data_IF_943068183561
#
_entry.id   IF_943068183561
#
_cell.length_a   1.000
_cell.length_b   1.000
_cell.length_c   1.000
_cell.angle_alpha   90.00
_cell.angle_beta   90.00
_cell.angle_gamma   90.00
#
_symmetry.space_group_name_H-M   'P 1'
#
loop_
_entity.id
_entity.type
_entity.pdbx_description
1 polymer ?
#
# COMPACT_ATOMS: atom_id res chain seq x y z
N UNK A 1 -9.55 -8.69 -48.34
CA UNK A 1 -9.38 -9.26 -47.09
C UNK A 1 -8.84 -7.77 -46.34
N UNK A 2 -9.55 -7.36 -45.10
CA UNK A 2 -9.49 -6.45 -44.01
C UNK A 2 -8.51 -6.94 -43.52
N UNK A 3 -7.10 -6.24 -43.17
CA UNK A 3 -6.17 -6.74 -42.01
C UNK A 3 -6.51 -6.81 -40.71
N UNK A 4 -7.04 -7.85 -40.28
CA UNK A 4 -6.82 -8.11 -38.90
C UNK A 4 -5.71 -7.46 -37.98
N UNK A 5 -5.71 -6.20 -37.94
CA UNK A 5 -4.08 -6.14 -36.81
C UNK A 5 -4.95 -5.78 -35.78
N UNK A 6 -4.17 -6.71 -34.94
CA UNK A 6 -4.24 -7.45 -33.37
C UNK A 6 -4.54 -5.92 -32.88
N UNK A 7 -5.81 -5.60 -32.04
CA UNK A 7 -5.83 -4.80 -31.40
C UNK A 7 -4.66 -3.89 -30.77
N UNK A 8 -4.03 -2.74 -30.60
CA UNK A 8 -3.03 -2.02 -29.49
C UNK A 8 -3.37 -2.42 -28.26
N UNK A 9 -1.71 -2.61 -27.94
CA UNK A 9 -1.75 -2.92 -26.41
C UNK A 9 -2.26 -1.92 -25.77
N UNK A 10 -3.34 -2.25 -24.59
CA UNK A 10 -3.53 -1.10 -23.97
C UNK A 10 -2.48 -0.23 -23.58
N UNK A 11 -2.51 0.99 -23.27
CA UNK A 11 -2.15 2.08 -22.91
C UNK A 11 -2.08 3.28 -21.29
N UNK A 12 -1.30 2.62 -20.59
CA UNK A 12 -1.70 3.35 -18.96
C UNK A 12 -1.10 4.26 -18.77
N UNK A 13 -1.03 5.54 -18.66
CA UNK A 13 -0.07 6.70 -17.80
C UNK A 13 -0.28 6.59 -16.11
N UNK A 14 0.52 6.19 -15.76
CA UNK A 14 0.90 5.91 -14.25
C UNK A 14 1.50 7.21 -13.56
N UNK A 15 0.96 7.75 -12.59
CA UNK A 15 1.23 8.52 -12.36
C UNK A 15 1.38 8.40 -10.44
N UNK A 16 2.70 8.85 -10.11
CA UNK A 16 3.13 8.45 -9.11
C UNK A 16 3.65 9.75 -8.36
N UNK A 17 4.22 9.85 -6.90
CA UNK A 17 5.06 10.67 -6.56
C UNK A 17 6.63 10.18 -6.28
N UNK A 18 6.58 9.00 -6.71
CA UNK A 18 8.02 8.54 -6.89
C UNK A 18 7.59 7.20 -7.42
N UNK A 19 8.63 6.30 -7.47
CA UNK A 19 8.55 4.60 -7.33
C UNK A 19 10.06 3.97 -6.79
N UNK A 20 9.99 3.41 -6.05
CA UNK A 20 10.74 2.37 -5.65
C UNK A 20 12.05 2.04 -6.98
N UNK A 21 13.45 1.54 -6.57
CA UNK A 21 13.86 2.75 -5.56
C UNK A 21 14.35 3.80 -5.18
N UNK A 22 14.02 4.61 -6.16
CA UNK A 22 14.68 5.86 -6.53
C UNK A 22 14.05 7.14 -5.51
N UNK A 23 12.49 6.41 -5.14
CA UNK A 23 12.07 7.09 -3.90
C UNK A 23 11.70 5.66 -2.78
N UNK A 24 11.83 6.18 -1.21
CA UNK A 24 11.34 5.09 -0.60
C UNK A 24 9.91 5.30 0.26
N UNK A 25 9.24 4.05 0.20
CA UNK A 25 7.87 4.44 0.21
C UNK A 25 6.65 2.63 0.29
N UNK A 26 6.24 2.69 0.86
CA UNK A 26 5.14 1.50 0.50
C UNK A 26 4.20 1.56 -0.90
N UNK A 27 3.81 2.90 -1.36
CA UNK A 27 3.39 3.89 -2.13
C UNK A 27 4.30 3.63 -3.69
N UNK A 28 5.40 3.92 -3.48
CA UNK A 28 6.01 3.91 -4.02
C UNK A 28 7.00 1.89 -4.69
N UNK A 29 6.47 1.35 -3.46
CA UNK A 29 7.14 -0.06 -3.81
C UNK A 29 5.46 -0.59 -4.37
N UNK A 30 4.56 -0.45 -4.24
CA UNK A 30 3.50 -0.87 -5.13
C UNK A 30 3.45 -0.33 -6.37
N UNK A 31 3.80 1.10 -6.85
CA UNK A 31 3.94 1.62 -7.93
C UNK A 31 4.77 1.12 -8.72
N UNK A 32 5.89 0.59 -8.30
CA UNK A 32 6.39 -0.39 -9.23
C UNK A 32 6.31 -1.69 -9.21
N UNK A 33 5.62 -1.98 -8.51
CA UNK A 33 5.17 -3.62 -8.70
C UNK A 33 3.73 -3.77 -9.66
N UNK A 34 3.05 -2.63 -9.40
CA UNK A 34 2.03 -2.32 -10.37
C UNK A 34 2.77 -1.84 -11.99
N UNK A 35 3.43 -1.39 -12.15
CA UNK A 35 4.20 -0.82 -13.22
C UNK A 35 4.74 -2.07 -13.71
N UNK A 36 5.45 -3.03 -13.10
CA UNK A 36 6.09 -3.99 -13.83
C UNK A 36 5.16 -5.15 -14.21
N UNK A 37 4.04 -5.50 -13.16
CA UNK A 37 3.19 -6.41 -13.87
C UNK A 37 2.15 -5.85 -14.85
N UNK A 38 1.98 -4.74 -15.27
CA UNK A 38 1.19 -4.34 -16.02
C UNK A 38 2.20 -4.37 -17.83
N UNK A 39 3.43 -4.11 -17.53
CA UNK A 39 4.55 -4.63 -18.85
C UNK A 39 4.34 -5.90 -18.69
N UNK A 40 4.70 -6.96 -17.41
CA UNK A 40 3.69 -8.59 -17.97
C UNK A 40 3.26 -8.81 -18.54
N UNK A 41 1.92 -8.36 -18.34
CA UNK A 41 0.81 -8.34 -19.36
C UNK A 41 0.48 -8.00 -20.24
N UNK A 42 1.43 -7.26 -21.04
CA UNK A 42 1.55 -6.27 -22.45
C UNK A 42 0.93 -5.16 -22.21
N UNK A 43 0.39 -4.69 -21.34
CA UNK A 43 0.32 -3.16 -21.19
C UNK A 43 1.38 -2.20 -21.48
N UNK A 44 1.15 -1.40 -22.36
CA UNK A 44 2.00 -0.05 -22.28
C UNK A 44 1.92 0.63 -21.16
N UNK A 45 2.97 1.49 -20.50
CA UNK A 45 2.68 1.93 -19.34
C UNK A 45 4.09 3.24 -19.42
N UNK A 46 3.08 4.30 -19.95
CA UNK A 46 3.52 5.95 -18.83
C UNK A 46 4.25 6.09 -18.06
N UNK A 47 5.11 5.84 -17.06
CA UNK A 47 4.84 6.26 -16.01
C UNK A 47 5.28 7.54 -15.69
N UNK A 48 4.80 8.65 -15.16
CA UNK A 48 5.15 10.00 -14.98
C UNK A 48 5.35 10.03 -12.97
N UNK A 49 6.41 9.95 -12.36
CA UNK A 49 6.68 10.23 -11.11
C UNK A 49 8.19 11.27 -10.45
N UNK A 50 8.60 11.62 -9.78
CA UNK A 50 9.60 12.15 -9.24
C UNK A 50 11.02 11.31 -9.01
N UNK A 51 12.07 11.39 -8.95
CA UNK A 51 13.18 11.05 -7.73
C UNK A 51 13.68 12.01 -7.06
N UNK A 52 14.38 11.75 -5.89
CA UNK A 52 14.75 12.65 -4.55
C UNK A 52 15.83 12.91 -5.00
N UNK A 53 17.24 12.68 -6.24
CA UNK A 53 18.44 12.99 -6.64
C UNK A 53 18.94 13.21 -7.91
N UNK A 54 19.59 13.88 -8.07
CA UNK A 54 19.94 14.48 -9.65
C UNK A 54 20.36 12.86 -10.41
N UNK A 55 20.84 12.34 -9.60
CA UNK A 55 21.46 10.85 -9.88
C UNK A 55 20.80 10.08 -10.05
N UNK A 56 19.67 9.74 -8.99
CA UNK A 56 18.30 8.25 -8.77
C UNK A 56 17.68 9.60 -10.30
N UNK A 57 17.57 10.35 -10.37
CA UNK A 57 16.73 10.76 -12.03
C UNK A 57 17.25 10.54 -12.84
N UNK A 58 18.36 10.57 -13.15
CA UNK A 58 18.79 9.73 -14.23
C UNK A 58 18.89 8.23 -15.08
N UNK A 59 18.91 7.50 -13.32
CA UNK A 59 18.62 6.07 -13.21
C UNK A 59 16.89 5.48 -13.59
N UNK A 60 16.28 6.67 -13.31
CA UNK A 60 14.91 6.29 -13.16
C UNK A 60 14.36 6.56 -14.71
N UNK A 61 15.20 7.47 -15.05
CA UNK A 61 14.56 8.18 -16.74
C UNK A 61 15.03 6.42 -17.42
N UNK A 62 16.52 6.09 -16.91
CA UNK A 62 16.96 4.89 -17.69
C UNK A 62 16.08 3.52 -17.48
N UNK A 63 15.38 3.70 -16.34
CA UNK A 63 14.84 2.60 -15.89
C UNK A 63 15.70 1.20 -15.51
N UNK A 64 17.18 1.68 -15.02
CA UNK A 64 18.12 0.82 -14.59
C UNK A 64 17.91 -0.24 -13.66
N UNK A 65 17.51 0.15 -12.56
CA UNK A 65 16.36 -1.12 -11.54
C UNK A 65 15.37 -1.90 -11.73
N UNK A 66 14.54 -1.24 -12.68
CA UNK A 66 13.78 -2.78 -13.98
C UNK A 66 14.29 -3.54 -14.94
N UNK A 67 13.62 -4.53 -14.71
CA UNK A 67 14.11 -6.12 -15.74
C UNK A 67 14.19 -5.54 -17.16
N UNK A 68 14.67 -6.34 -17.62
CA UNK A 68 15.05 -5.76 -18.98
C UNK A 68 13.59 -6.43 -19.54
N UNK A 69 12.67 -7.05 -19.52
CA UNK A 69 12.15 -7.13 -20.19
C UNK A 69 10.35 -6.48 -19.78
N UNK A 70 10.88 -5.73 -18.90
CA UNK A 70 9.81 -4.83 -18.22
C UNK A 70 10.04 -3.51 -19.33
N UNK A 71 11.12 -3.38 -19.93
CA UNK A 71 11.98 -2.00 -20.11
C UNK A 71 10.86 -1.44 -21.62
N UNK A 72 10.91 -2.79 -22.06
CA UNK A 72 10.61 -2.11 -23.43
C UNK A 72 9.00 -2.17 -23.66
N UNK A 73 8.63 -2.19 -22.44
CA UNK A 73 6.41 -1.32 -22.07
C UNK A 73 6.62 -0.46 -21.16
N UNK A 74 7.87 -0.10 -20.58
CA UNK A 74 7.90 1.13 -20.11
C UNK A 74 8.60 2.14 -20.24
N UNK A 75 7.87 3.46 -20.65
CA UNK A 75 8.56 4.74 -20.74
C UNK A 75 8.55 5.80 -19.55
N UNK A 76 9.86 5.79 -19.12
CA UNK A 76 9.76 6.85 -18.00
C UNK A 76 9.94 8.30 -17.91
N UNK A 77 9.02 8.79 -17.54
CA UNK A 77 8.78 10.44 -17.44
C UNK A 77 9.28 10.97 -16.42
N UNK A 78 10.51 11.41 -15.58
CA UNK A 78 11.17 11.83 -14.54
C UNK A 78 10.52 13.45 -14.63
N UNK A 79 9.89 14.00 -13.54
CA UNK A 79 9.25 15.60 -13.28
C UNK A 79 10.53 15.78 -12.12
N UNK A 80 10.81 16.81 -11.58
CA UNK A 80 11.47 17.76 -10.69
C UNK A 80 9.90 17.84 -10.04
N UNK A 81 9.73 17.88 -8.99
CA UNK A 81 8.72 18.87 -7.78
C UNK A 81 8.96 19.78 -7.34
N UNK A 82 8.01 20.42 -7.36
CA UNK A 82 8.02 21.90 -6.98
C UNK A 82 8.79 21.66 -5.74
N UNK A 83 9.46 23.30 -5.23
CA UNK A 83 10.25 23.32 -3.76
C UNK A 83 9.34 23.16 -2.95
N UNK A 84 8.96 22.81 -2.00
CA UNK A 84 8.06 22.12 -0.69
C UNK A 84 7.75 23.62 -0.08
N UNK A 85 6.88 23.82 0.58
CA UNK A 85 5.95 25.25 1.60
C UNK A 85 6.60 24.82 2.68
N UNK A 86 6.71 25.85 3.07
CA UNK A 86 7.10 25.88 5.04
C UNK A 86 6.40 26.46 5.68
N UNK A 87 5.07 26.71 5.59
CA UNK A 87 3.93 27.28 5.85
C UNK A 87 3.03 25.73 6.62
N UNK A 88 1.89 26.08 7.92
CA UNK A 88 0.78 25.27 7.89
C UNK A 88 0.42 25.06 6.60
N UNK A 89 0.21 23.52 6.20
CA UNK A 89 -0.91 23.54 5.09
C UNK A 89 0.05 23.23 3.91
N UNK A 90 1.13 23.77 3.48
CA UNK A 90 1.62 23.60 2.67
C UNK A 90 1.63 22.53 1.59
N UNK A 91 1.47 21.14 2.64
CA UNK A 91 0.86 19.94 1.98
C UNK A 91 0.17 20.15 0.93
N UNK A 92 -1.15 20.47 0.94
CA UNK A 92 -2.24 20.28 -0.30
C UNK A 92 -1.84 21.54 -1.73
N UNK A 93 -0.81 22.15 -1.27
CA UNK A 93 -0.34 23.31 -2.10
C UNK A 93 0.57 22.79 -3.33
N UNK A 94 1.37 21.77 -2.14
CA UNK A 94 2.36 21.61 -2.95
C UNK A 94 1.94 20.13 -3.57
N UNK A 95 1.28 19.23 -3.67
CA UNK A 95 0.31 18.19 -4.13
C UNK A 95 -0.32 18.60 -5.38
N UNK A 96 -0.98 19.78 -5.25
CA UNK A 96 -1.37 20.63 -6.16
C UNK A 96 -0.58 21.41 -7.45
N UNK A 97 0.14 21.60 -6.92
CA UNK A 97 1.70 22.37 -7.61
C UNK A 97 2.40 20.69 -8.63
N UNK A 98 2.67 19.65 -7.79
CA UNK A 98 3.23 18.72 -8.23
C UNK A 98 2.18 18.07 -9.51
N UNK A 99 1.02 17.77 -9.41
CA UNK A 99 -0.15 17.23 -10.09
C UNK A 99 -0.40 18.39 -11.54
N UNK A 100 -0.01 19.52 -11.54
CA UNK A 100 0.35 20.51 -12.30
C UNK A 100 1.64 20.24 -13.17
N UNK A 101 2.83 19.50 -12.63
CA UNK A 101 3.63 19.70 -13.29
C UNK A 101 3.84 18.38 -14.23
N UNK A 102 3.02 17.15 -13.81
CA UNK A 102 2.49 15.82 -13.88
C UNK A 102 1.61 16.13 -15.49
N UNK A 103 0.60 16.89 -14.87
CA UNK A 103 0.13 17.22 -16.23
C UNK A 103 0.60 17.66 -17.57
N UNK A 104 1.51 18.88 -17.11
CA UNK A 104 1.98 19.68 -18.00
C UNK A 104 3.06 18.85 -18.75
N UNK A 105 4.12 17.99 -18.43
CA UNK A 105 4.82 16.99 -18.77
C UNK A 105 3.89 15.91 -19.62
N UNK A 106 2.65 15.83 -19.15
CA UNK A 106 1.85 14.36 -20.40
C UNK A 106 1.66 15.25 -21.42
N UNK A 107 1.05 16.55 -21.34
CA UNK A 107 0.74 17.32 -22.56
C UNK A 107 1.54 17.44 -23.69
N UNK A 108 2.69 17.84 -22.92
CA UNK A 108 4.57 18.63 -23.37
C UNK A 108 4.58 17.34 -24.54
N UNK A 109 4.98 15.42 -23.52
CA UNK A 109 5.06 14.66 -24.21
C UNK A 109 4.38 14.19 -25.19
N UNK A 110 2.95 14.67 -25.50
CA UNK A 110 1.91 14.10 -26.31
C UNK A 110 1.72 12.25 -25.88
N UNK A 111 1.63 11.91 -24.82
CA UNK A 111 1.41 10.22 -24.10
C UNK A 111 0.46 10.03 -24.84
N UNK A 112 -0.73 10.46 -24.71
CA UNK A 112 -1.60 9.75 -25.78
C UNK A 112 -2.16 8.29 -24.87
N UNK A 113 -2.22 8.12 -23.92
CA UNK A 113 -2.63 7.34 -22.86
C UNK A 113 -4.30 6.61 -22.97
N UNK A 114 -4.40 5.60 -23.14
CA UNK A 114 -6.05 5.46 -23.55
C UNK A 114 -6.58 5.33 -21.92
N UNK A 115 -5.54 5.39 -20.61
CA UNK A 115 -6.90 5.92 -19.36
C UNK A 115 -5.38 6.16 -18.12
N UNK A 116 -5.58 6.84 -17.20
CA UNK A 116 -4.25 7.99 -16.25
C UNK A 116 -4.94 7.18 -15.33
N UNK A 117 -4.05 6.27 -14.45
CA UNK A 117 -4.06 5.59 -13.11
C UNK A 117 -3.05 6.74 -12.08
N UNK A 118 -3.95 7.23 -11.44
CA UNK A 118 -3.60 8.07 -10.27
C UNK A 118 -3.22 7.66 -9.14
N UNK A 119 -2.13 8.37 -8.30
CA UNK A 119 -1.42 6.89 -7.36
C UNK A 119 -1.79 8.31 -6.16
N UNK A 120 -2.78 8.20 -4.94
CA UNK A 120 -3.19 9.29 -4.07
C UNK A 120 -3.43 10.68 -4.90
N UNK A 121 -3.02 11.74 -4.62
CA UNK A 121 -2.88 12.92 -4.65
C UNK A 121 -2.70 12.99 -6.32
N UNK A 122 -1.81 12.87 -7.18
CA UNK A 122 -1.00 13.14 -8.28
C UNK A 122 -2.08 13.00 -9.14
N UNK A 123 -3.70 12.91 -9.24
CA UNK A 123 -4.77 12.89 -10.25
C UNK A 123 -5.23 14.46 -9.79
N UNK A 124 -4.97 15.22 -8.74
CA UNK A 124 -5.31 16.81 -9.11
C UNK A 124 -6.06 17.05 -10.23
N UNK A 125 -4.80 17.67 -10.79
CA UNK A 125 -4.69 18.50 -12.16
C UNK A 125 -6.01 17.63 -13.57
N UNK A 126 -5.35 16.21 -13.75
CA UNK A 126 -6.05 15.61 -14.37
C UNK A 126 -7.50 15.86 -14.03
N UNK A 127 -8.31 15.06 -12.82
CA UNK A 127 -9.25 15.12 -12.95
C UNK A 127 -10.06 16.68 -12.67
N UNK A 128 -9.05 17.81 -12.11
CA UNK A 128 -9.70 18.85 -12.29
C UNK A 128 -10.08 19.42 -14.16
N UNK A 129 -9.22 18.88 -14.80
CA UNK A 129 -9.03 19.00 -16.32
C UNK A 129 -10.00 18.67 -16.77
N UNK A 130 -10.77 17.06 -16.69
CA UNK A 130 -11.59 16.42 -16.99
C UNK A 130 -13.35 17.30 -16.99
N UNK A 131 -13.06 17.48 -15.42
CA UNK A 131 -14.34 18.08 -15.40
C UNK A 131 -14.35 19.68 -16.12
N UNK A 132 -13.46 20.45 -16.83
CA UNK A 132 -13.68 21.33 -17.34
C UNK A 132 -13.75 21.04 -18.92
N UNK A 133 -14.14 19.60 -19.24
CA UNK A 133 -14.04 19.08 -20.48
C UNK A 133 -13.18 19.29 -21.44
N UNK A 134 -11.51 18.64 -21.07
CA UNK A 134 -10.22 18.80 -21.60
C UNK A 134 -10.51 17.61 -22.39
N UNK A 135 -10.62 17.57 -23.65
CA UNK A 135 -10.89 16.47 -24.61
C UNK A 135 -9.37 15.81 -24.94
N UNK A 136 -8.78 15.98 -24.32
CA UNK A 136 -6.95 15.42 -24.89
C UNK A 136 -6.47 14.78 -23.87
N UNK A 137 -7.48 14.24 -22.44
CA UNK A 137 -7.33 13.55 -21.28
C UNK A 137 -8.65 12.23 -21.50
N UNK A 138 -7.88 11.08 -21.52
CA UNK A 138 -8.29 10.26 -21.30
C UNK A 138 -9.37 9.77 -20.06
N UNK A 139 -10.04 8.65 -19.64
CA UNK A 139 -10.76 8.47 -18.52
C UNK A 139 -9.59 8.29 -17.48
N UNK A 140 -9.54 9.01 -16.02
CA UNK A 140 -9.03 8.86 -14.97
C UNK A 140 -8.97 7.93 -14.40
N UNK A 141 -8.07 7.55 -13.40
CA UNK A 141 -8.49 6.22 -12.32
C UNK A 141 -7.80 6.73 -11.25
N UNK A 142 -8.07 6.32 -9.77
CA UNK A 142 -7.78 7.52 -8.34
C UNK A 142 -7.23 6.03 -7.73
N UNK A 143 -6.25 5.64 -7.35
CA UNK A 143 -6.19 4.87 -5.91
C UNK A 143 -5.70 6.08 -5.05
N UNK A 144 -5.96 6.35 -3.45
CA UNK A 144 -5.84 6.76 -2.49
C UNK A 144 -4.81 5.96 -1.73
N UNK A 145 -4.77 4.54 -1.79
CA UNK A 145 -4.12 3.61 -1.12
C UNK A 145 -4.45 3.55 0.57
N UNK A 146 -5.60 4.41 1.28
CA UNK A 146 -5.72 4.33 2.44
C UNK A 146 -6.87 5.92 2.54
N UNK A 147 -8.15 6.22 3.32
CA UNK A 147 -8.72 7.27 3.97
C UNK A 147 -8.22 7.59 5.25
N UNK A 148 -7.34 7.42 5.51
CA UNK A 148 -7.09 7.98 7.27
C UNK A 148 -7.58 8.78 7.82
N UNK A 149 -7.71 10.28 7.06
CA UNK A 149 -8.57 11.17 7.49
C UNK A 149 -9.75 11.05 7.51
N UNK A 150 -10.62 9.66 7.37
CA UNK A 150 -11.75 9.71 7.94
C UNK A 150 -12.24 8.46 8.90
N UNK A 151 -10.71 7.80 9.42
CA UNK A 151 -10.95 6.48 10.44
C UNK A 151 -10.48 8.05 11.45
N UNK A 152 -10.34 7.08 12.84
CA UNK A 152 -10.18 7.04 13.84
C UNK A 152 -8.60 7.71 13.80
N UNK A 153 -8.45 9.00 14.60
CA UNK A 153 -7.00 9.42 14.47
C UNK A 153 -6.91 8.87 15.78
N UNK A 154 -5.31 8.67 15.91
CA UNK A 154 -4.45 8.43 17.48
C UNK A 154 -4.70 9.84 18.51
N UNK A 155 -4.56 10.75 18.25
CA UNK A 155 -4.64 11.99 18.65
C UNK A 155 -5.17 13.33 18.00
N UNK A 156 -5.53 14.36 18.62
CA UNK A 156 -6.08 15.68 18.42
C UNK A 156 -5.08 16.32 16.80
N UNK A 157 -3.77 16.36 16.98
CA UNK A 157 -2.82 16.83 16.27
C UNK A 157 -2.96 16.19 14.95
N UNK A 158 -3.30 14.61 15.20
CA UNK A 158 -3.38 13.92 13.76
C UNK A 158 -4.69 13.85 13.07
N UNK A 159 -5.76 14.16 14.25
CA UNK A 159 -7.23 14.69 13.84
C UNK A 159 -7.18 15.96 12.62
N UNK A 160 -6.57 17.13 13.00
CA UNK A 160 -6.44 18.31 12.81
C UNK A 160 -5.51 17.92 11.71
N UNK A 161 -4.55 17.63 11.44
CA UNK A 161 -3.99 17.43 10.09
C UNK A 161 -4.62 16.36 8.83
N UNK A 162 -5.32 15.46 9.58
CA UNK A 162 -5.97 14.36 8.50
C UNK A 162 -7.61 15.56 8.02
N UNK A 163 -8.08 16.58 9.30
CA UNK A 163 -8.98 17.09 8.78
C UNK A 163 -9.24 18.11 7.57
N UNK A 164 -7.82 18.80 7.60
CA UNK A 164 -7.36 19.56 6.38
C UNK A 164 -7.59 18.72 4.65
N UNK A 165 -6.95 17.60 4.68
CA UNK A 165 -6.68 16.67 3.63
C UNK A 165 -8.01 16.21 3.08
N UNK A 166 -9.08 16.17 4.03
CA UNK A 166 -10.80 15.43 3.29
C UNK A 166 -11.60 16.62 2.10
N UNK A 167 -11.19 17.84 1.86
CA UNK A 167 -12.03 18.29 0.89
C UNK A 167 -11.11 18.17 -0.15
N UNK A 168 -10.07 17.82 -0.29
CA UNK A 168 -9.54 17.55 -1.72
C UNK A 168 -9.85 16.29 -2.31
N UNK A 169 -9.50 15.37 -0.89
CA UNK A 169 -9.68 14.25 -1.43
C UNK A 169 -11.23 13.86 -1.80
N UNK A 170 -12.23 14.41 -1.24
CA UNK A 170 -13.58 14.21 -1.91
C UNK A 170 -13.45 14.80 -3.15
N UNK A 171 -12.90 16.05 -3.50
CA UNK A 171 -12.91 16.68 -4.27
C UNK A 171 -12.73 15.79 -5.92
N UNK A 172 -11.23 15.04 -4.80
CA UNK A 172 -10.46 14.22 -6.40
C UNK A 172 -11.22 13.08 -6.71
N UNK A 173 -12.00 12.15 -5.74
CA UNK A 173 -12.45 10.97 -5.98
C UNK A 173 -13.54 11.57 -6.78
N UNK A 174 -14.23 12.81 -6.55
CA UNK A 174 -15.41 12.83 -7.22
C UNK A 174 -15.42 13.41 -8.59
N UNK A 175 -13.99 14.03 -8.97
CA UNK A 175 -13.39 14.04 -10.59
C UNK A 175 -13.13 12.70 -10.88
N UNK A 176 -12.64 12.30 -10.69
CA UNK A 176 -12.14 10.75 -11.37
C UNK A 176 -13.22 10.22 -11.88
N UNK A 177 -13.22 9.16 -12.68
CA UNK A 177 -13.70 8.22 -13.99
C UNK A 177 -14.01 7.17 -13.47
N UNK A 178 -13.02 6.63 -12.35
CA UNK A 178 -13.39 5.57 -11.72
C UNK A 178 -12.37 5.70 -10.09
N UNK A 179 -13.06 4.91 -8.87
CA UNK A 179 -11.72 5.37 -8.04
C UNK A 179 -11.57 3.70 -7.62
N UNK A 180 -10.86 2.88 -7.31
CA UNK A 180 -10.12 2.03 -7.37
C UNK A 180 -9.95 2.04 -5.79
N UNK A 181 -10.62 0.89 -4.42
CA UNK A 181 -10.89 0.68 -3.75
C UNK A 181 -10.34 -0.29 -2.91
N UNK A 182 -10.60 -0.44 -1.60
CA UNK A 182 -10.56 -1.81 -0.87
C UNK A 182 -12.01 -1.88 -0.39
N UNK A 183 -12.06 -3.15 -0.50
CA UNK A 183 -13.66 -3.40 0.08
C UNK A 183 -14.27 -2.92 1.63
N UNK A 184 -15.29 -3.40 1.81
CA UNK A 184 -15.83 -3.11 2.98
C UNK A 184 -15.88 -1.54 3.57
N UNK A 185 -15.19 -1.46 4.63
CA UNK A 185 -15.08 -0.18 4.85
C UNK A 185 -14.45 1.13 4.67
N UNK A 186 -12.88 0.90 3.31
CA UNK A 186 -12.63 1.84 2.72
C UNK A 186 -13.36 1.96 1.91
N UNK A 187 -14.82 1.67 1.41
CA UNK A 187 -15.40 1.32 0.06
C UNK A 187 -16.87 2.02 0.64
N UNK A 188 -17.22 1.54 1.65
CA UNK A 188 -18.26 2.67 2.64
C UNK A 188 -17.77 4.33 3.02
N UNK A 189 -16.51 4.14 3.42
CA UNK A 189 -16.20 5.77 3.48
C UNK A 189 -16.08 6.36 2.36
N UNK A 190 -15.85 6.44 0.88
CA UNK A 190 -15.83 6.40 -0.30
C UNK A 190 -17.19 6.94 -0.98
N UNK A 191 -18.26 5.77 -0.78
CA UNK A 191 -19.69 5.72 -0.67
C UNK A 191 -20.20 6.84 -0.07
N UNK A 192 -19.89 6.57 1.52
CA UNK A 192 -20.93 7.85 2.51
C UNK A 192 -20.45 9.10 2.81
N UNK A 193 -18.98 9.34 2.54
CA UNK A 193 -17.77 10.12 2.79
C UNK A 193 -17.38 11.32 1.88
N UNK A 194 -17.33 10.48 0.52
CA UNK A 194 -16.63 10.80 -0.59
C UNK A 194 -18.13 10.88 -1.27
N UNK A 195 -19.55 10.30 -1.38
CA UNK A 195 -20.37 10.55 -1.93
C UNK A 195 -20.18 10.25 -3.32
N UNK A 196 -18.92 9.12 -3.70
CA UNK A 196 -18.96 8.44 -4.97
C UNK A 196 -20.03 7.06 -5.71
N UNK A 197 -20.72 7.45 -6.26
CA UNK A 197 -21.52 6.44 -6.77
C UNK A 197 -20.60 5.12 -7.51
N UNK A 198 -21.51 3.78 -6.52
CA UNK A 198 -20.88 2.59 -7.06
C UNK A 198 -20.07 2.21 -7.78
N UNK A 199 -21.20 2.06 -8.99
CA UNK A 199 -20.66 2.28 -10.34
C UNK A 199 -18.98 2.11 -10.73
N UNK A 200 -18.70 3.75 -10.04
CA UNK A 200 -17.34 4.11 -10.52
C UNK A 200 -16.30 3.63 -9.28
N UNK A 201 -16.72 2.64 -8.56
CA UNK A 201 -16.01 1.82 -7.59
C UNK A 201 -15.66 0.51 -8.33
N UNK A 202 -14.50 0.46 -8.24
CA UNK A 202 -13.63 -0.93 -7.93
C UNK A 202 -13.02 -1.43 -7.05
N UNK A 203 -13.01 -2.41 -6.80
CA UNK A 203 -12.33 -2.80 -5.60
C UNK A 203 -11.34 -4.00 -6.26
N UNK A 204 -10.12 -3.63 -5.95
CA UNK A 204 -8.83 -3.82 -5.92
C UNK A 204 -7.91 -4.05 -4.92
N UNK A 205 -7.91 -4.86 -4.18
CA UNK A 205 -6.99 -5.28 -2.91
C UNK A 205 -5.37 -5.08 -3.23
N UNK A 206 -4.49 -5.11 -2.06
CA UNK A 206 -3.81 -4.79 -2.41
C UNK A 206 -2.65 -6.12 -2.60
N UNK A 207 -1.68 -6.26 -3.40
CA UNK A 207 -0.83 -7.64 -3.67
C UNK A 207 0.79 -8.03 -3.36
N UNK A 208 0.74 -9.06 -3.39
CA UNK A 208 2.23 -9.38 -2.43
C UNK A 208 2.58 -10.57 -4.09
N UNK A 209 4.04 -10.44 -4.05
CA UNK A 209 4.47 -11.39 -5.39
C UNK A 209 4.51 -12.74 -4.97
N UNK A 210 4.21 -13.48 -5.90
CA UNK A 210 4.52 -14.60 -5.49
C UNK A 210 5.54 -15.54 -5.20
N UNK A 211 7.31 -14.68 -5.11
CA UNK A 211 7.97 -15.28 -4.71
C UNK A 211 8.07 -15.06 -3.24
N UNK A 212 7.21 -14.63 -2.61
CA UNK A 212 7.25 -14.41 -1.27
C UNK A 212 6.42 -15.46 -0.69
N UNK A 213 5.55 -15.85 -1.48
CA UNK A 213 4.68 -17.04 -0.67
C UNK A 213 5.80 -18.04 -0.42
N UNK A 214 5.27 -19.18 0.52
CA UNK A 214 6.21 -19.99 1.12
C UNK A 214 4.95 -21.09 0.98
N UNK A 215 5.50 -22.50 0.39
CA UNK A 215 5.22 -23.39 0.13
C UNK A 215 4.22 -23.62 1.62
N UNK A 216 5.20 -23.97 2.87
CA UNK A 216 4.36 -24.25 3.98
C UNK A 216 5.48 -24.00 5.05
N UNK A 217 5.25 -23.75 6.17
CA UNK A 217 5.80 -23.62 7.37
C UNK A 217 6.32 -25.01 8.21
N UNK A 218 7.24 -25.24 9.13
CA UNK A 218 7.37 -26.32 9.97
C UNK A 218 6.15 -25.92 11.11
N UNK A 219 6.01 -27.16 11.90
CA UNK A 219 5.32 -26.87 13.55
C UNK A 219 6.07 -26.16 14.19
N UNK A 220 5.19 -24.75 14.79
CA UNK A 220 6.11 -23.82 15.78
C UNK A 220 6.57 -24.77 16.83
N UNK A 221 7.75 -24.66 17.83
CA UNK A 221 8.30 -24.99 18.79
C UNK A 221 7.28 -24.82 19.54
N UNK A 222 8.25 -24.80 21.17
CA UNK A 222 7.29 -23.94 22.53
C UNK A 222 7.69 -22.18 22.49
N UNK A 223 8.85 -22.21 21.30
CA UNK A 223 8.96 -20.66 21.55
C UNK A 223 8.48 -20.03 20.87
N UNK A 224 7.98 -18.82 20.86
CA UNK A 224 6.91 -17.97 20.16
C UNK A 224 7.97 -16.83 20.07
N UNK A 225 7.86 -16.00 18.99
CA UNK A 225 8.58 -14.75 18.55
C UNK A 225 7.64 -14.09 17.91
N UNK A 226 6.98 -13.17 18.49
CA UNK A 226 6.67 -11.78 17.96
C UNK A 226 7.59 -10.75 16.93
N UNK A 227 6.55 -10.15 15.93
CA UNK A 227 7.31 -9.27 14.95
C UNK A 227 6.28 -8.29 15.05
N UNK A 228 6.91 -6.79 15.14
CA UNK A 228 6.71 -5.61 14.56
C UNK A 228 7.83 -5.02 12.90
N UNK A 229 6.86 -4.64 12.26
CA UNK A 229 7.23 -4.34 11.40
C UNK A 229 6.33 -2.56 10.80
N UNK A 230 7.22 -1.41 10.85
CA UNK A 230 6.65 -0.11 10.25
C UNK A 230 7.69 0.80 11.05
N UNK A 231 7.56 1.94 10.11
CA UNK A 231 7.61 3.55 10.51
C UNK A 231 7.61 3.78 12.14
N UNK A 232 8.29 4.63 13.06
CA UNK A 232 7.53 5.17 14.00
C UNK A 232 6.55 6.07 13.66
N UNK A 233 5.64 5.61 13.65
CA UNK A 233 4.59 7.13 13.26
C UNK A 233 3.54 6.49 14.35
N UNK A 234 2.69 7.55 14.72
CA UNK A 234 1.69 7.28 16.16
C UNK A 234 0.74 7.02 15.56
N UNK A 235 0.30 6.26 14.54
CA UNK A 235 -0.49 5.33 13.77
C UNK A 235 -0.40 4.53 13.82
N UNK A 236 0.65 3.91 13.81
CA UNK A 236 1.51 2.33 14.15
C UNK A 236 0.94 1.86 15.52
N UNK A 237 0.69 2.58 16.50
CA UNK A 237 0.19 1.95 17.76
C UNK A 237 1.32 1.58 17.90
N UNK A 238 2.84 2.48 18.13
CA UNK A 238 4.04 1.50 19.00
C UNK A 238 4.15 1.91 20.25
N UNK A 239 3.77 2.79 20.95
CA UNK A 239 3.24 3.40 22.48
C UNK A 239 2.51 2.06 23.02
N UNK A 240 0.95 1.76 22.46
CA UNK A 240 0.07 1.12 23.30
C UNK A 240 0.96 -0.64 22.98
N UNK A 241 1.48 -1.11 21.48
CA UNK A 241 2.10 -2.02 21.89
C UNK A 241 3.14 -2.20 22.83
N UNK A 242 4.19 -1.19 22.97
CA UNK A 242 5.37 -1.20 23.71
C UNK A 242 4.70 -1.39 25.35
N UNK A 243 3.77 -0.98 25.46
CA UNK A 243 3.15 -1.18 27.18
C UNK A 243 2.48 -2.09 27.20
N UNK A 244 1.91 -2.76 26.16
CA UNK A 244 0.94 -4.09 26.22
C UNK A 244 2.21 -4.63 26.38
N UNK A 245 3.28 -4.99 25.83
CA UNK A 245 4.25 -6.14 26.14
C UNK A 245 5.27 -5.91 27.93
N UNK A 246 5.44 -4.95 27.61
CA UNK A 246 6.31 -4.34 28.99
C UNK A 246 5.96 -5.49 30.15
N UNK A 247 4.56 -5.75 30.84
CA UNK A 247 4.96 -6.32 31.77
C UNK A 247 4.50 -8.13 31.77
N UNK A 248 4.84 -8.44 30.42
CA UNK A 248 5.01 -10.09 29.73
C UNK A 248 6.17 -10.48 29.90
N UNK A 249 6.31 -11.67 30.51
CA UNK A 249 7.37 -12.40 30.77
C UNK A 249 7.07 -13.93 31.30
N UNK A 250 7.79 -13.78 29.79
CA UNK A 250 7.82 -15.65 29.47
C UNK A 250 9.09 -16.53 29.03
N UNK A 251 9.61 -17.47 29.44
CA UNK A 251 10.64 -18.26 28.76
C UNK A 251 10.23 -19.00 27.54
N UNK A 252 11.00 -18.40 26.84
CA UNK A 252 10.90 -18.53 25.25
C UNK A 252 10.15 -17.83 24.21
N UNK A 253 9.78 -16.61 24.89
CA UNK A 253 8.66 -15.76 23.91
C UNK A 253 9.79 -14.65 24.00
N UNK A 254 10.30 -13.84 22.48
CA UNK A 254 10.80 -13.08 21.99
C UNK A 254 9.95 -12.09 21.20
N UNK A 255 10.35 -10.68 21.32
CA UNK A 255 9.66 -9.23 20.50
C UNK A 255 10.90 -8.89 19.62
N UNK A 256 10.30 -9.09 18.30
CA UNK A 256 10.83 -8.54 17.13
C UNK A 256 10.72 -7.05 16.71
N UNK A 257 11.20 -5.97 16.68
CA UNK A 257 11.10 -4.51 16.08
C UNK A 257 11.79 -4.25 14.96
N UNK A 258 11.30 -4.12 13.49
CA UNK A 258 11.67 -3.93 12.38
C UNK A 258 11.03 -2.69 12.27
N UNK A 259 12.49 -1.48 12.00
CA UNK A 259 12.14 0.09 11.48
C UNK A 259 12.74 0.73 12.85
N UNK A 260 12.59 2.27 12.63
CA UNK A 260 13.52 3.12 13.24
C UNK A 260 12.96 3.45 14.52
N UNK A 261 12.55 2.62 15.68
CA UNK A 261 12.13 2.95 16.92
C UNK A 261 13.05 4.07 17.65
N UNK A 262 12.74 4.68 17.89
CA UNK A 262 13.97 5.86 18.91
C UNK A 262 14.07 5.00 19.97
N UNK A 263 15.49 4.86 20.69
CA UNK A 263 16.14 4.60 21.40
C UNK A 263 15.15 4.94 22.72
N UNK A 264 14.90 6.27 23.29
CA UNK A 264 14.12 6.45 24.60
C UNK A 264 13.03 5.69 24.43
N UNK A 265 12.29 5.21 23.74
CA UNK A 265 10.89 4.35 23.60
C UNK A 265 11.31 2.64 23.69
N UNK A 266 12.74 2.24 23.84
CA UNK A 266 13.02 0.82 23.70
C UNK A 266 12.78 0.30 24.83
N UNK A 267 12.14 -0.93 25.04
CA UNK A 267 12.34 -1.42 26.73
C UNK A 267 13.43 -2.27 26.41
N UNK A 268 14.57 -1.86 27.60
CA UNK A 268 15.90 -2.15 28.05
C UNK A 268 15.11 -4.05 28.59
N UNK A 269 15.32 -5.04 27.86
CA UNK A 269 15.25 -5.99 27.75
C UNK A 269 15.82 -7.07 26.91
N UNK A 270 16.28 -8.25 27.30
CA UNK A 270 17.03 -9.06 26.41
C UNK A 270 15.83 -10.39 25.72
N UNK A 271 14.85 -10.08 26.08
CA UNK A 271 13.66 -10.94 25.24
C UNK A 271 13.31 -9.78 23.85
N UNK A 272 13.57 -8.49 23.77
CA UNK A 272 13.31 -7.48 22.80
C UNK A 272 14.56 -6.89 22.02
N UNK A 273 14.20 -7.23 21.14
CA UNK A 273 15.33 -7.37 19.67
C UNK A 273 14.79 -5.84 19.18
N UNK A 274 15.43 -4.98 18.67
CA UNK A 274 15.35 -4.04 17.80
C UNK A 274 16.44 -3.92 16.72
N UNK A 275 15.72 -4.45 15.39
CA UNK A 275 16.43 -4.59 14.12
C UNK A 275 17.00 -3.09 13.39
N UNK A 276 16.15 -2.03 13.95
CA UNK A 276 16.82 -0.62 12.94
C UNK A 276 15.55 -0.80 11.88
N UNK A 277 16.45 -0.15 10.79
CA UNK A 277 16.11 0.09 9.22
C UNK A 277 15.99 -1.07 8.30
N UNK A 278 15.84 -2.42 7.86
CA UNK A 278 15.89 -3.34 7.41
C UNK A 278 15.61 -3.00 5.67
N UNK A 279 16.16 -2.82 4.62
CA UNK A 279 16.43 -2.57 3.92
C UNK A 279 16.50 -3.64 2.75
N UNK A 280 17.06 -4.66 3.16
CA UNK A 280 17.51 -5.66 2.38
C UNK A 280 16.10 -6.46 2.52
N UNK A 281 16.09 -7.40 0.90
CA UNK A 281 14.69 -8.15 1.02
C UNK A 281 14.83 -9.42 1.47
N UNK A 282 16.38 -9.77 1.43
CA UNK A 282 16.21 -11.22 1.88
C UNK A 282 16.84 -11.19 3.61
N UNK A 283 17.49 -10.41 4.28
CA UNK A 283 17.59 -9.85 5.47
C UNK A 283 15.98 -10.16 6.24
N UNK A 284 14.69 -9.51 5.22
CA UNK A 284 13.83 -8.88 6.01
C UNK A 284 12.94 -10.46 5.99
N UNK A 285 12.52 -11.39 5.06
CA UNK A 285 12.61 -12.24 4.90
C UNK A 285 13.09 -13.54 5.75
N UNK A 286 14.25 -13.63 6.06
CA UNK A 286 15.06 -14.29 7.28
C UNK A 286 14.20 -13.37 8.46
N UNK A 287 13.82 -12.49 8.66
CA UNK A 287 13.15 -12.41 10.01
C UNK A 287 11.97 -12.87 10.11
N UNK A 288 10.84 -12.17 8.86
CA UNK A 288 9.78 -13.02 9.31
C UNK A 288 9.62 -14.50 9.42
N UNK A 289 10.93 -15.35 8.46
CA UNK A 289 10.60 -16.77 8.71
C UNK A 289 11.04 -17.17 10.02
N UNK A 290 11.73 -16.37 10.93
CA UNK A 290 12.05 -16.69 11.84
C UNK A 290 11.02 -16.41 13.01
N UNK A 291 9.86 -15.68 12.67
CA UNK A 291 8.99 -14.75 13.78
C UNK A 291 7.63 -15.91 13.35
N UNK A 292 6.87 -15.79 14.31
CA UNK A 292 5.88 -16.69 14.01
C UNK A 292 4.25 -16.04 14.23
N UNK A 293 4.47 -14.62 14.59
CA UNK A 293 2.93 -14.11 15.10
C UNK A 293 3.57 -12.27 14.78
N UNK A 294 2.58 -12.22 13.51
CA UNK A 294 3.05 -10.42 13.40
C UNK A 294 1.98 -9.82 14.02
N UNK A 295 2.62 -8.09 14.38
CA UNK A 295 1.96 -7.44 15.48
C UNK A 295 1.53 -6.46 14.67
N UNK A 296 0.21 -6.12 14.63
CA UNK A 296 0.09 -4.59 13.33
C UNK A 296 -1.37 -4.14 14.51
N UNK A 297 -0.89 -3.44 15.34
CA UNK A 297 -1.68 -2.70 16.61
C UNK A 297 -2.03 -1.21 15.64
N UNK A 298 -2.23 -0.60 14.82
CA UNK A 298 -2.48 0.48 14.17
C UNK A 298 -4.10 1.06 14.10
N UNK A 299 -3.48 2.22 14.21
CA UNK A 299 -5.02 3.25 14.73
C UNK A 299 -5.86 3.37 12.80
N UNK A 300 -5.00 3.96 12.08
CA UNK A 300 -5.55 3.78 10.58
C UNK A 300 -4.09 2.90 9.57
N UNK A 301 -5.11 2.18 8.58
CA UNK A 301 -4.18 1.95 7.77
C UNK A 301 -5.08 1.66 6.48
N UNK A 302 -4.81 1.67 5.23
CA UNK A 302 -5.61 0.97 4.11
C UNK A 302 -6.04 0.03 4.22
N UNK A 303 -4.59 -0.74 3.29
CA UNK A 303 -4.76 -2.08 3.62
C UNK A 303 -2.84 -2.30 3.34
N UNK A 304 -2.77 -2.77 4.70
CA UNK A 304 -1.12 -2.66 5.34
C UNK A 304 -0.50 -4.43 4.68
N UNK A 305 0.23 -3.53 3.65
CA UNK A 305 1.08 -4.88 2.76
C UNK A 305 2.15 -5.32 3.92
N UNK A 306 2.47 -5.26 4.86
CA UNK A 306 2.91 -5.75 6.12
C UNK A 306 2.06 -7.34 6.46
N UNK A 307 0.62 -7.13 6.36
CA UNK A 307 0.27 -8.17 7.03
C UNK A 307 0.22 -8.83 5.79
N UNK A 308 0.26 -8.91 4.76
CA UNK A 308 0.27 -9.25 3.65
C UNK A 308 1.63 -10.52 3.32
N UNK A 309 2.82 -9.55 3.59
CA UNK A 309 4.00 -10.20 3.54
C UNK A 309 4.05 -11.11 4.52
N UNK A 310 3.44 -10.73 6.01
CA UNK A 310 3.37 -11.82 7.36
C UNK A 310 2.95 -12.83 6.54
N UNK A 311 1.64 -12.84 6.02
CA UNK A 311 0.91 -13.92 5.96
C UNK A 311 1.42 -15.00 4.88
N UNK A 312 2.40 -14.03 4.13
CA UNK A 312 2.91 -14.79 2.62
C UNK A 312 4.06 -15.57 2.79
N UNK A 313 4.74 -15.50 4.47
CA UNK A 313 5.52 -15.83 5.32
C UNK A 313 5.04 -17.27 6.00
N UNK A 314 3.70 -17.03 5.64
CA UNK A 314 2.64 -18.16 7.14
C UNK A 314 2.83 -17.41 8.59
N UNK A 315 3.08 -16.55 8.58
CA UNK A 315 2.86 -15.64 10.16
C UNK A 315 1.66 -15.81 10.48
N UNK A 316 0.74 -15.91 11.61
CA UNK A 316 -0.39 -15.68 12.33
C UNK A 316 -0.29 -14.38 12.65
N UNK A 317 -1.43 -13.56 12.59
CA UNK A 317 -1.52 -12.56 13.01
C UNK A 317 -2.38 -11.41 14.36
N UNK A 318 -1.79 -10.80 14.72
CA UNK A 318 -2.79 -9.88 15.78
C UNK A 318 -2.48 -8.64 15.57
N UNK A 319 -3.55 -8.11 14.57
CA UNK A 319 -4.21 -6.36 14.01
C UNK A 319 -5.41 -6.11 14.25
N UNK A 320 -5.54 -4.72 14.71
CA UNK A 320 -6.46 -3.93 14.81
C UNK A 320 -7.08 -3.74 13.50
N UNK A 321 -9.00 -3.91 13.61
CA UNK A 321 -9.84 -3.88 12.39
C UNK A 321 -9.52 -2.27 11.59
N UNK A 322 -8.42 -2.29 11.26
CA UNK A 322 -8.76 -0.62 10.58
C UNK A 322 -8.55 -0.99 8.79
N UNK A 323 -9.05 -0.10 8.25
CA UNK A 323 -9.25 0.11 6.87
C UNK A 323 -9.23 -1.47 6.35
N UNK A 324 -9.05 -2.02 5.52
CA UNK A 324 -9.35 -3.17 4.64
C UNK A 324 -8.44 -4.39 5.17
N UNK A 325 -8.30 -4.54 6.74
CA UNK A 325 -7.20 -5.37 7.31
C UNK A 325 -8.16 -6.24 7.59
N UNK A 326 -9.71 -6.38 8.08
CA UNK A 326 -10.68 -7.51 8.25
C UNK A 326 -10.86 -8.21 7.10
N UNK A 327 -10.21 -7.85 5.82
CA UNK A 327 -10.80 -8.97 4.61
C UNK A 327 -9.41 -9.87 4.63
N UNK A 328 -8.24 -9.59 5.38
CA UNK A 328 -7.41 -10.48 5.99
C UNK A 328 -6.83 -11.27 7.15
N UNK A 329 -7.54 -10.40 8.11
CA UNK A 329 -7.48 -11.23 9.60
C UNK A 329 -8.59 -11.60 10.19
N UNK A 330 -9.06 -12.82 10.38
CA UNK A 330 -10.23 -13.00 11.02
C UNK A 330 -9.63 -14.59 12.00
N UNK A 331 -10.09 -14.91 12.90
CA UNK A 331 -10.13 -16.01 13.77
C UNK A 331 -9.59 -17.22 12.90
N UNK A 332 -9.69 -17.68 11.78
CA UNK A 332 -8.90 -18.89 11.04
C UNK A 332 -7.45 -18.41 10.41
N UNK A 333 -7.01 -17.31 10.75
CA UNK A 333 -5.80 -17.09 10.85
C UNK A 333 -5.03 -15.87 11.61
N UNK A 334 -5.64 -15.69 13.10
CA UNK A 334 -5.37 -14.60 13.65
C UNK A 334 -6.07 -13.92 15.05
N UNK A 335 -5.94 -12.74 15.40
CA UNK A 335 -6.64 -12.24 16.06
C UNK A 335 -6.92 -10.92 15.94
N UNK A 336 -8.08 -10.25 15.31
CA UNK A 336 -8.54 -9.06 14.71
C UNK A 336 -9.40 -8.11 16.21
N UNK A 337 -8.68 -7.36 16.69
CA UNK A 337 -8.64 -6.41 17.52
C UNK A 337 -9.86 -4.81 17.29
N UNK A 338 -10.71 -4.95 17.85
CA UNK A 338 -11.87 -3.58 17.23
C UNK A 338 -10.54 -2.31 17.36
N UNK A 339 -10.03 -2.25 18.50
CA UNK A 339 -9.18 -0.81 18.32
C UNK A 339 -7.41 -0.81 19.14
N UNK A 340 -6.84 -0.27 19.13
CA UNK A 340 -5.23 -0.46 19.44
C UNK A 340 -5.22 -0.26 20.91
N UNK A 341 -5.82 -1.02 21.55
CA UNK A 341 -6.09 -0.94 23.61
C UNK A 341 -4.85 -1.86 23.94
N UNK A 342 -4.18 -1.15 24.47
CA UNK A 342 -3.17 -1.84 25.18
C UNK A 342 -3.80 -3.49 26.29
N UNK A 343 -4.87 -3.22 26.71
CA UNK A 343 -5.55 -4.58 27.88
C UNK A 343 -5.65 -5.58 26.83
N UNK A 344 -6.21 -5.28 25.64
CA UNK A 344 -6.68 -6.31 24.57
C UNK A 344 -5.40 -6.95 23.66
N UNK A 345 -4.78 -5.86 23.39
CA UNK A 345 -3.29 -6.38 22.44
C UNK A 345 -2.56 -7.14 23.69
N UNK A 346 -2.54 -7.16 25.21
CA UNK A 346 -1.72 -7.96 26.18
C UNK A 346 -2.40 -8.79 26.24
N UNK A 347 -3.77 -9.27 26.04
CA UNK A 347 -4.70 -10.56 26.54
C UNK A 347 -4.23 -10.88 24.72
N UNK A 348 -4.62 -10.45 24.14
CA UNK A 348 -4.98 -11.54 22.65
C UNK A 348 -2.82 -11.68 22.45
N UNK A 349 -2.10 -10.77 22.85
CA UNK A 349 -0.72 -11.83 23.04
C UNK A 349 -0.75 -12.79 24.08
N UNK A 350 -1.24 -12.62 25.03
CA UNK A 350 -0.93 -14.33 26.06
C UNK A 350 -1.57 -15.34 25.81
N UNK A 351 -3.08 -14.99 24.99
CA UNK A 351 -3.26 -16.20 24.50
C UNK A 351 -2.85 -17.02 23.48
N UNK A 352 -1.90 -15.93 22.65
CA UNK A 352 -0.85 -16.85 21.63
C UNK A 352 0.23 -17.48 22.02
N UNK A 353 1.00 -16.62 23.67
CA UNK A 353 1.86 -17.73 23.87
C UNK A 353 1.12 -18.94 24.51
N UNK A 354 0.37 -18.80 25.27
CA UNK A 354 -0.51 -20.35 25.65
C UNK A 354 -1.13 -20.99 24.28
N UNK A 355 -1.01 -21.01 23.09
CA UNK A 355 -1.51 -21.22 22.47
C UNK A 355 -0.87 -22.58 22.12
N UNK A 356 -1.32 -23.84 22.17
CA UNK A 356 -1.09 -24.76 21.33
C UNK A 356 -0.08 -24.47 19.96
N UNK A 357 0.78 -25.44 19.79
CA UNK A 357 1.87 -25.36 18.57
C UNK A 357 1.06 -25.82 16.97
N UNK A 358 0.36 -27.35 17.55
CA UNK A 358 -0.42 -27.05 16.30
C UNK A 358 -1.89 -26.40 16.29
N UNK A 359 -1.80 -25.71 16.78
CA UNK A 359 -3.42 -24.72 16.71
C UNK A 359 -2.67 -23.06 16.17
N UNK A 360 -1.35 -23.19 16.29
CA UNK A 360 -0.59 -21.50 15.73
C UNK A 360 -0.23 -21.94 14.67
N UNK A 361 0.38 -23.44 13.91
CA UNK A 361 0.85 -24.05 13.11
C UNK A 361 -0.82 -24.04 12.09
N UNK A 362 -1.93 -23.88 12.41
CA UNK A 362 -3.09 -23.99 11.54
C UNK A 362 -3.37 -22.87 11.11
N UNK A 363 -3.45 -21.67 12.07
CA UNK A 363 -3.26 -20.47 11.81
C UNK A 363 -2.51 -19.86 10.55
N UNK A 364 -1.38 -20.54 10.73
CA UNK A 364 0.09 -20.20 10.04
C UNK A 364 -0.35 -20.62 8.33
N UNK A 365 -0.70 -21.74 8.42
CA UNK A 365 -1.10 -22.37 6.83
C UNK A 365 -2.16 -21.79 6.49
N UNK A 366 -3.24 -21.13 7.46
CA UNK A 366 -4.62 -20.61 6.54
C UNK A 366 -3.99 -19.18 5.98
N UNK A 367 -3.09 -18.39 6.81
CA UNK A 367 -2.23 -17.10 6.17
C UNK A 367 -1.65 -17.43 5.07
N UNK A 368 -1.40 -18.16 4.78
CA UNK A 368 -0.62 -18.71 3.47
C UNK A 368 -1.80 -19.00 2.53
N UNK A 369 -2.44 -19.67 2.87
CA UNK A 369 -3.63 -19.99 1.25
C UNK A 369 -4.34 -18.11 1.49
N UNK A 370 -4.62 -18.01 2.10
CA UNK A 370 -5.53 -16.31 2.11
C UNK A 370 -4.18 -15.25 0.96
N UNK A 371 -3.06 -15.64 1.64
CA UNK A 371 -1.99 -15.13 0.83
C UNK A 371 -1.68 -15.12 -0.80
N UNK A 372 -2.16 -16.20 -1.37
CA UNK A 372 -2.22 -17.05 -2.39
C UNK A 372 -3.30 -16.66 -2.86
N UNK A 373 -4.60 -15.69 -2.46
CA UNK A 373 -5.38 -15.19 -3.44
C UNK A 373 -5.42 -13.65 -4.03
N UNK A 374 -4.47 -13.62 -3.11
CA UNK A 374 -3.93 -11.79 -3.26
C UNK A 374 -2.55 -11.41 -4.29
N UNK A 375 -2.22 -12.43 -5.54
CA UNK A 375 -1.52 -12.06 -5.63
C UNK A 375 -0.83 -11.04 -6.77
N UNK A 376 0.37 -10.16 -7.48
CA UNK A 376 0.20 -9.43 -8.52
C UNK A 376 -0.68 -9.84 -9.71
N UNK A 377 -0.22 -11.19 -10.04
CA UNK A 377 -0.85 -11.73 -11.06
C UNK A 377 -2.44 -11.29 -11.44
N UNK A 378 -3.37 -11.88 -10.24
CA UNK A 378 -4.44 -11.86 -10.02
C UNK A 378 -5.30 -10.44 -9.95
N UNK A 379 -4.46 -9.31 -9.18
CA UNK A 379 -4.93 -8.06 -8.91
C UNK A 379 -4.42 -7.29 -10.17
N UNK A 380 -3.44 -7.48 -10.92
CA UNK A 380 -3.14 -6.89 -12.14
C UNK A 380 -4.28 -7.50 -13.13
N UNK A 381 -4.47 -8.30 -13.55
CA UNK A 381 -5.72 -8.84 -14.55
C UNK A 381 -7.25 -8.19 -14.36
N UNK A 382 -7.65 -8.35 -13.06
CA UNK A 382 -8.46 -7.62 -12.25
C UNK A 382 -8.58 -5.93 -12.28
N UNK A 383 -7.42 -5.63 -12.33
CA UNK A 383 -7.44 -3.78 -12.76
C UNK A 383 -7.20 -4.14 -14.28
N UNK A 384 -6.85 -4.84 -14.66
CA UNK A 384 -6.64 -4.52 -16.15
C UNK A 384 -7.66 -4.57 -17.09
N UNK A 385 -8.92 -5.51 -16.29
CA UNK A 385 -10.48 -5.38 -16.69
C UNK A 385 -10.79 -4.38 -16.64
N UNK A 386 -11.18 -3.90 -15.41
CA UNK A 386 -11.77 -3.03 -15.19
C UNK A 386 -11.55 -1.69 -15.75
N UNK A 387 -9.85 -1.35 -16.67
CA UNK A 387 -9.45 0.04 -17.33
C UNK A 387 -10.03 -0.12 -18.66
N UNK A 388 -10.04 -1.79 -19.13
CA UNK A 388 -10.36 -2.09 -20.82
C UNK A 388 -12.21 -1.98 -20.70
N UNK A 389 -13.14 -2.00 -19.65
CA UNK A 389 -14.41 -2.06 -19.38
C UNK A 389 -14.76 -0.41 -19.40
N UNK A 390 -13.50 0.46 -18.42
CA UNK A 390 -14.52 1.87 -18.75
C UNK A 390 -13.47 2.30 -19.97
N UNK A 391 -12.47 2.31 -21.07
CA UNK A 391 -11.87 2.57 -22.22
C UNK A 391 -13.10 2.41 -23.31
N UNK A 392 -13.86 0.99 -23.38
CA UNK A 392 -15.00 0.93 -24.50
C UNK A 392 -16.43 1.76 -24.00
N UNK A 393 -16.65 2.31 -22.69
CA UNK A 393 -17.96 3.40 -22.59
C UNK A 393 -17.58 4.40 -23.02
N UNK A 394 -16.41 4.84 -22.91
CA UNK A 394 -15.93 6.36 -23.23
C UNK A 394 -15.71 6.02 -24.78
N UNK A 395 -15.31 5.61 -25.45
CA UNK A 395 -15.35 5.43 -26.99
C UNK A 395 -16.77 6.21 -27.46
N UNK A 396 -17.07 6.86 -28.55
CA UNK A 396 -18.18 7.20 -28.86
C UNK A 396 -19.08 6.19 -29.80
#
# INVERSE_FOLDING_TARGET
MPSSALPEPLHVALLADGVYPYRLGGIQRHTRMLALHFAKAGVRVTLLHSADTPGLRARAEALDDFPAEARSRIKSLVVVPPQPGRYPGHYLHDCRAYSRVLLDRYRKEKVGADFVYAQGLTGIAFGAARRRGAADLPAVGVNQHGYEMFQKAANLRSWLEQFVLRGQVVALDRSADVVFTFPRKIRAIIERRCRVPSERLVEVPNAIDGSWIVADRPVPTAKRRFLFIGRHERRKGVPELLEAIDPLRAPGVEFHFVGPIPEPLRLKRDDVVYHGTVTDTATLQGIFDSSDILLCPSFAEGMPTVVLEAMARGLAVIATDVGATAEWVGADNGVLLPFPDVGALRTAIERCIAMPSAELHRLQSASIAKARTCTWDLVTAKTIAAIQSRRDKVSP
#
